data_IF_581240469856
#
_entry.id   IF_581240469856
#
_cell.length_a   1.000
_cell.length_b   1.000
_cell.length_c   1.000
_cell.angle_alpha   90.00
_cell.angle_beta   90.00
_cell.angle_gamma   90.00
#
_symmetry.space_group_name_H-M   'P 1'
#
loop_
_entity.id
_entity.type
_entity.pdbx_description
1 polymer ?
#
# COMPACT_ATOMS: atom_id res chain seq x y z
N UNK A 1 3.31 15.15 -7.23
CA UNK A 1 2.83 14.04 -7.82
C UNK A 1 3.32 12.61 -8.01
N UNK A 2 1.68 12.45 -7.94
CA UNK A 2 1.55 10.53 -7.75
C UNK A 2 1.96 10.05 -9.34
N UNK A 3 3.32 9.15 -9.65
CA UNK A 3 2.80 8.29 -11.10
C UNK A 3 2.96 6.84 -10.58
N UNK A 4 2.09 5.88 -11.30
CA UNK A 4 2.47 4.57 -11.02
C UNK A 4 2.30 4.10 -12.50
N UNK A 5 3.65 3.36 -12.58
CA UNK A 5 3.44 2.79 -14.03
C UNK A 5 3.29 1.24 -13.81
N UNK A 6 3.08 0.64 -15.20
CA UNK A 6 2.09 -0.91 -15.39
C UNK A 6 2.96 -2.05 -14.34
N UNK A 7 4.19 -2.10 -14.14
CA UNK A 7 5.19 -2.48 -13.05
C UNK A 7 4.79 -2.33 -12.21
N UNK A 8 3.78 -0.80 -11.11
CA UNK A 8 3.47 -0.78 -10.31
C UNK A 8 4.84 0.15 -9.59
N UNK A 9 5.32 0.67 -10.23
CA UNK A 9 6.76 1.69 -9.88
C UNK A 9 5.67 2.69 -9.54
N UNK A 10 5.86 3.50 -8.30
CA UNK A 10 5.26 4.55 -8.24
C UNK A 10 6.46 5.74 -7.75
N UNK A 11 6.16 6.55 -8.42
CA UNK A 11 6.94 8.23 -8.44
C UNK A 11 6.39 8.69 -7.32
N UNK A 12 6.86 9.55 -6.41
CA UNK A 12 5.94 11.12 -5.86
C UNK A 12 6.62 11.59 -5.39
N UNK A 13 6.11 12.60 -5.72
CA UNK A 13 6.98 14.11 -4.85
C UNK A 13 6.94 14.48 -3.49
N UNK A 14 8.03 14.89 -2.98
CA UNK A 14 8.23 15.00 -1.39
C UNK A 14 7.10 15.60 -0.95
N UNK A 15 6.88 15.57 0.32
CA UNK A 15 5.87 16.91 0.83
C UNK A 15 4.17 16.06 -0.18
N UNK A 16 4.06 15.90 -0.74
CA UNK A 16 3.33 15.77 -0.84
C UNK A 16 1.50 14.82 -0.75
N UNK A 17 0.44 15.81 -1.23
CA UNK A 17 -0.67 14.82 -0.77
C UNK A 17 -0.77 13.95 -1.89
N UNK A 18 -1.26 12.86 -1.89
CA UNK A 18 -1.95 12.40 -2.84
C UNK A 18 -2.55 10.88 -2.14
N UNK A 19 -3.26 10.28 -3.43
CA UNK A 19 -4.38 8.80 -2.80
C UNK A 19 -3.90 8.13 -3.69
N UNK A 20 -4.12 6.57 -3.58
CA UNK A 20 -3.91 5.54 -4.92
C UNK A 20 -4.95 4.66 -4.59
N UNK A 21 -5.94 3.97 -5.42
CA UNK A 21 -6.09 2.35 -5.19
C UNK A 21 -5.80 1.20 -5.15
N UNK A 22 -5.75 0.73 -3.96
CA UNK A 22 -5.03 -0.54 -4.02
C UNK A 22 -6.27 -1.82 -4.30
N UNK A 23 -5.91 -2.55 -6.01
CA UNK A 23 -6.46 -4.12 -6.39
C UNK A 23 -6.02 -5.07 -5.74
N UNK A 24 -6.61 -5.41 -4.99
CA UNK A 24 -6.49 -7.05 -4.35
C UNK A 24 -7.45 -7.57 -5.60
N UNK A 25 -6.02 -8.81 -6.30
CA UNK A 25 -6.76 -9.76 -7.20
C UNK A 25 -7.03 -11.09 -6.44
N UNK A 26 -8.49 -11.32 -6.17
CA UNK A 26 -8.64 -12.90 -5.37
C UNK A 26 -8.72 -14.31 -6.45
N UNK A 27 -8.65 -13.59 -7.46
CA UNK A 27 -8.51 -14.94 -8.56
C UNK A 27 -6.91 -15.06 -9.54
N UNK A 28 -7.13 -15.58 -10.63
CA UNK A 28 -5.74 -15.85 -11.23
C UNK A 28 -5.45 -14.34 -12.40
N UNK A 29 -4.37 -14.51 -12.72
CA UNK A 29 -3.71 -13.81 -13.81
C UNK A 29 -4.74 -13.32 -14.82
N UNK A 30 -5.35 -14.72 -15.55
CA UNK A 30 -5.95 -14.77 -16.65
C UNK A 30 -7.48 -14.26 -16.82
N UNK A 31 -8.03 -14.29 -15.26
CA UNK A 31 -9.11 -13.94 -14.67
C UNK A 31 -9.32 -13.24 -13.32
N UNK A 32 -8.76 -12.34 -13.51
CA UNK A 32 -9.15 -11.39 -12.22
C UNK A 32 -10.33 -10.98 -11.42
N UNK A 33 -10.06 -11.52 -9.81
CA UNK A 33 -11.42 -11.38 -9.92
C UNK A 33 -11.12 -10.33 -8.35
N UNK A 34 -11.65 -9.08 -8.53
CA UNK A 34 -11.43 -7.68 -7.28
C UNK A 34 -11.91 -8.50 -5.86
N UNK A 35 -10.97 -8.39 -4.94
CA UNK A 35 -11.50 -8.70 -4.03
C UNK A 35 -12.13 -7.39 -2.88
N UNK A 36 -13.14 -7.40 -2.85
CA UNK A 36 -14.30 -6.17 -2.22
C UNK A 36 -13.97 -6.36 -0.73
N UNK A 37 -13.15 -4.82 -0.17
CA UNK A 37 -13.09 -4.96 0.95
C UNK A 37 -14.51 -4.26 1.58
N UNK A 38 -15.00 -4.03 0.78
CA UNK A 38 -16.92 -3.36 1.60
C UNK A 38 -17.51 -4.46 2.43
N UNK A 39 -17.26 -5.57 1.40
CA UNK A 39 -17.45 -7.00 2.15
C UNK A 39 -16.77 -7.41 2.75
N UNK A 40 -15.78 -7.29 3.21
CA UNK A 40 -14.49 -7.87 4.40
C UNK A 40 -13.91 -6.80 5.35
N UNK A 41 -14.57 -6.67 5.71
CA UNK A 41 -14.05 -5.43 7.15
C UNK A 41 -12.98 -5.77 7.97
N UNK A 42 -13.02 -7.18 8.02
CA UNK A 42 -12.21 -7.75 9.42
C UNK A 42 -10.50 -7.95 8.60
N UNK A 43 -10.46 -7.76 7.48
CA UNK A 43 -9.06 -7.36 6.59
C UNK A 43 -8.10 -6.75 7.25
N UNK A 44 -6.78 -6.56 7.36
CA UNK A 44 -5.86 -6.03 7.67
C UNK A 44 -4.80 -5.70 7.01
N UNK A 45 -4.66 -4.24 6.43
CA UNK A 45 -3.55 -4.10 5.34
C UNK A 45 -2.26 -3.67 5.79
N UNK A 46 -1.57 -4.07 5.16
CA UNK A 46 0.27 -3.76 6.13
C UNK A 46 0.92 -2.70 4.78
N UNK A 47 1.44 -1.19 5.09
CA UNK A 47 2.20 -1.02 4.23
C UNK A 47 3.47 -1.04 4.52
N UNK A 48 4.72 -0.97 3.71
CA UNK A 48 5.82 -0.85 4.21
C UNK A 48 6.97 0.08 3.35
N UNK A 49 7.38 1.23 3.17
CA UNK A 49 8.22 2.19 2.77
C UNK A 49 9.65 1.65 3.19
N UNK A 50 10.67 1.10 2.09
CA UNK A 50 11.91 0.44 2.95
C UNK A 50 12.89 1.71 1.93
N UNK A 51 14.33 1.14 2.76
CA UNK A 51 15.48 1.87 2.15
C UNK A 51 15.94 0.60 1.74
N UNK A 52 17.11 0.46 0.69
CA UNK A 52 17.66 -0.63 -0.04
C UNK A 52 18.17 -1.64 0.86
N UNK A 53 18.79 -1.46 1.85
CA UNK A 53 18.72 -2.07 3.56
C UNK A 53 17.99 -2.29 4.43
N UNK A 54 16.37 -1.93 4.29
CA UNK A 54 16.11 -2.17 5.51
C UNK A 54 14.76 -3.64 4.92
N UNK A 55 14.22 -4.32 5.69
CA UNK A 55 12.90 -4.97 5.53
C UNK A 55 11.55 -4.25 5.96
N UNK A 56 10.78 -4.91 5.66
CA UNK A 56 9.50 -5.15 6.05
C UNK A 56 9.23 -4.47 7.28
N UNK A 57 9.41 -5.15 8.07
CA UNK A 57 9.32 -4.87 9.51
C UNK A 57 9.86 -3.79 10.14
N UNK A 58 10.96 -3.33 9.42
CA UNK A 58 11.87 -1.72 9.59
C UNK A 58 11.85 -0.49 8.66
N UNK A 59 10.74 -1.00 7.85
CA UNK A 59 10.91 0.37 6.85
C UNK A 59 10.59 1.53 7.60
N UNK A 60 11.13 3.04 6.99
CA UNK A 60 11.01 3.96 7.23
C UNK A 60 9.34 4.93 7.42
N UNK A 61 8.91 4.17 6.45
CA UNK A 61 7.24 4.53 6.76
C UNK A 61 6.65 2.79 6.39
N UNK A 62 5.47 3.10 7.43
CA UNK A 62 4.93 2.35 8.08
C UNK A 62 3.36 2.60 7.84
N UNK A 63 1.96 1.79 7.40
CA UNK A 63 1.16 2.41 7.61
C UNK A 63 0.35 0.80 7.98
N UNK A 64 -0.80 0.55 8.90
CA UNK A 64 -2.06 -0.13 8.95
C UNK A 64 -3.30 0.36 8.79
N UNK A 65 -3.72 -0.07 7.98
CA UNK A 65 -5.21 0.22 7.46
C UNK A 65 -6.35 -1.45 7.92
N UNK A 66 -7.04 -0.89 9.03
CA UNK A 66 -8.04 -1.82 9.34
C UNK A 66 -9.03 -0.63 9.46
N UNK A 67 -10.23 -1.67 9.95
CA UNK A 67 -12.03 -0.65 10.04
C UNK A 67 -11.62 -0.37 11.10
N UNK A 68 -11.08 -0.93 12.34
CA UNK A 68 -10.61 -0.55 13.99
C UNK A 68 -9.70 1.07 13.84
N UNK A 69 -9.28 1.40 12.92
CA UNK A 69 -8.18 2.54 12.74
C UNK A 69 -8.79 4.14 12.33
N UNK A 70 -9.78 3.89 11.96
CA UNK A 70 -10.57 4.80 11.27
C UNK A 70 -9.51 5.06 10.46
N UNK A 71 -8.98 4.43 9.72
CA UNK A 71 -8.48 4.87 7.99
C UNK A 71 -8.76 3.43 6.96
N UNK A 72 -10.07 3.25 7.43
CA UNK A 72 -10.64 2.53 6.47
C UNK A 72 -11.58 2.90 5.09
N UNK A 73 -10.65 3.74 4.57
CA UNK A 73 -11.42 4.09 2.97
C UNK A 73 -11.03 3.63 1.92
N UNK A 74 -12.61 2.70 1.77
CA UNK A 74 -13.15 2.10 0.83
C UNK A 74 -13.65 2.81 -0.47
N UNK A 75 -13.12 2.35 -1.66
CA UNK A 75 -14.14 3.03 -2.81
C UNK A 75 -15.36 1.94 -3.28
N UNK A 76 -15.86 2.90 -4.08
CA UNK A 76 -17.50 2.19 -5.00
C UNK A 76 -17.14 0.57 -5.13
N UNK A 77 -15.58 0.68 -5.66
CA UNK A 77 -14.90 -0.77 -6.25
C UNK A 77 -14.96 -1.87 -5.38
N UNK A 78 -14.60 -1.24 -3.80
CA UNK A 78 -14.05 -2.33 -3.25
C UNK A 78 -12.74 -2.20 -3.12
N UNK A 79 -11.93 -1.31 -3.33
CA UNK A 79 -10.17 -0.92 -3.16
C UNK A 79 -10.08 -0.11 -1.78
N UNK A 80 -8.94 -0.52 -1.29
CA UNK A 80 -8.49 0.14 -0.15
C UNK A 80 -8.01 1.57 -0.72
N UNK A 81 -7.97 2.79 -0.21
CA UNK A 81 -7.68 4.15 -0.67
C UNK A 81 -6.21 4.29 -0.17
N UNK A 82 -4.97 4.00 -0.59
CA UNK A 82 -3.62 4.29 0.58
C UNK A 82 -3.68 5.77 -0.42
N UNK A 83 -3.71 6.64 1.50
CA UNK A 83 -2.96 8.07 1.17
C UNK A 83 -1.90 8.33 1.76
N UNK A 84 -0.94 9.03 0.70
CA UNK A 84 0.15 10.28 1.72
C UNK A 84 -0.40 11.16 1.83
N UNK A 85 -0.19 11.54 3.23
CA UNK A 85 0.61 13.23 3.62
C UNK A 85 1.65 13.85 3.34
N UNK A 86 1.80 15.05 3.66
CA UNK A 86 2.97 15.62 3.38
C UNK A 86 3.49 15.36 4.40
N UNK A 87 3.53 14.84 5.85
CA UNK A 87 4.46 14.86 6.96
C UNK A 87 4.82 13.00 6.61
N UNK A 88 4.43 12.36 5.45
CA UNK A 88 4.83 10.80 5.06
C UNK A 88 6.13 10.82 4.69
N UNK A 89 6.82 11.87 3.70
CA UNK A 89 7.71 11.82 3.24
C UNK A 89 8.71 13.35 3.13
N UNK A 90 8.14 14.31 3.88
CA UNK A 90 8.86 15.72 3.98
C UNK A 90 10.48 15.60 4.11
N UNK A 91 10.17 14.29 5.14
CA UNK A 91 11.88 14.41 5.95
C UNK A 91 12.53 13.15 5.32
N UNK A 92 12.24 12.64 4.59
CA UNK A 92 12.83 11.64 3.63
C UNK A 92 13.80 12.36 2.72
N UNK A 93 15.15 11.76 2.45
CA UNK A 93 15.55 12.33 1.13
C UNK A 93 15.24 11.55 0.00
N UNK A 94 15.11 12.84 -1.14
CA UNK A 94 15.12 12.04 -2.58
C UNK A 94 15.70 10.84 -2.85
N UNK A 95 15.51 9.85 -3.90
CA UNK A 95 16.34 8.92 -4.15
C UNK A 95 15.35 7.48 -4.40
N UNK A 96 15.76 6.36 -4.54
CA UNK A 96 14.80 5.40 -4.75
C UNK A 96 14.70 4.53 -3.37
N UNK A 97 13.30 3.70 -3.42
CA UNK A 97 12.88 3.05 -2.16
C UNK A 97 12.64 1.88 -2.89
N UNK A 98 11.92 0.93 -1.51
CA UNK A 98 11.14 0.11 -2.11
C UNK A 98 9.80 0.27 -1.48
N UNK A 99 8.75 -0.44 -1.60
CA UNK A 99 7.62 -0.81 -1.04
C UNK A 99 7.12 -1.84 -1.44
N UNK A 100 6.06 -2.66 -0.08
CA UNK A 100 5.40 -4.14 -0.36
C UNK A 100 4.34 -3.98 0.60
N UNK A 101 3.35 -4.52 0.15
CA UNK A 101 1.77 -4.67 0.52
C UNK A 101 1.44 -5.98 1.09
N UNK A 102 0.99 -6.46 2.46
CA UNK A 102 1.06 -7.28 2.77
C UNK A 102 -0.25 -7.22 3.37
N UNK A 103 -0.80 -8.44 3.36
CA UNK A 103 -2.48 -8.89 3.59
C UNK A 103 -2.76 -9.86 4.73
N UNK A 104 -3.72 -9.57 5.33
CA UNK A 104 -4.25 -10.33 6.90
C UNK A 104 -5.60 -10.29 6.42
N UNK A 105 -6.28 -11.42 5.46
CA UNK A 105 -7.80 -11.21 5.18
C UNK A 105 -8.93 -11.14 6.14
N UNK A 106 -8.65 -12.11 7.56
CA UNK A 106 -9.64 -12.33 8.24
C UNK A 106 -9.13 -11.87 9.67
N UNK A 107 -7.98 -11.23 9.32
CA UNK A 107 -7.72 -10.67 11.01
C UNK A 107 -7.21 -11.31 12.07
N UNK A 108 -6.71 -12.61 11.66
CA UNK A 108 -6.42 -13.47 12.80
C UNK A 108 -4.68 -13.71 12.61
N UNK A 109 -3.67 -13.17 11.91
CA UNK A 109 -2.72 -12.84 12.39
C UNK A 109 -1.63 -14.00 10.83
N UNK A 110 -2.61 -14.44 9.64
CA UNK A 110 -2.48 -14.95 9.00
C UNK A 110 -1.88 -14.32 7.29
N UNK A 111 -0.42 -13.63 7.30
CA UNK A 111 -0.07 -12.49 6.36
C UNK A 111 0.20 -13.18 5.01
N UNK A 112 -0.29 -12.61 4.32
CA UNK A 112 0.03 -12.73 2.71
C UNK A 112 0.80 -11.64 2.12
N UNK A 113 1.90 -12.04 0.93
CA UNK A 113 1.92 -10.65 0.59
C UNK A 113 1.59 -10.53 -0.97
N UNK A 114 0.75 -9.31 -1.47
CA UNK A 114 -0.40 -8.65 -2.27
C UNK A 114 0.91 -8.57 -3.24
N UNK A 115 1.30 -7.29 -2.90
CA UNK A 115 2.79 -6.57 -3.76
C UNK A 115 3.81 -6.81 -2.86
N UNK A 116 5.00 -7.51 -4.30
CA UNK A 116 6.01 -7.53 -3.45
C UNK A 116 6.86 -6.87 -3.47
N UNK A 117 8.05 -6.27 -3.01
CA UNK A 117 8.78 -5.60 -2.90
C UNK A 117 9.33 -5.05 -4.37
N UNK A 118 8.66 -3.76 -4.55
CA UNK A 118 8.46 -3.12 -5.60
C UNK A 118 9.10 -1.21 -5.75
N UNK A 119 10.16 -1.22 -6.67
CA UNK A 119 10.85 0.46 -6.95
C UNK A 119 9.69 1.62 -6.76
N UNK A 120 10.00 2.86 -5.12
CA UNK A 120 9.54 3.39 -4.97
C UNK A 120 9.97 4.75 -5.06
N UNK A 121 10.03 6.24 -5.74
CA UNK A 121 10.74 6.87 -6.10
C UNK A 121 9.97 7.92 -5.19
N UNK A 122 11.17 8.73 -4.61
CA UNK A 122 11.10 10.03 -3.93
C UNK A 122 11.45 11.37 -4.50
N UNK A 123 10.63 12.63 -5.18
CA UNK A 123 11.23 13.23 -5.81
C UNK A 123 12.12 14.16 -5.24
#
# INVERSE_FOLDING_TARGET
MLRISNDGIITLSRGDNCEMPLFINAGSDLEPIRYDLNKNSNTVIYFSLMQPNQYFENGCLRKLYSAKNNNWNINEYGDLIISFEPKDTMYLMPGKYFYEIKVDLNGEGIINTVIQKTEFYIQ
#
